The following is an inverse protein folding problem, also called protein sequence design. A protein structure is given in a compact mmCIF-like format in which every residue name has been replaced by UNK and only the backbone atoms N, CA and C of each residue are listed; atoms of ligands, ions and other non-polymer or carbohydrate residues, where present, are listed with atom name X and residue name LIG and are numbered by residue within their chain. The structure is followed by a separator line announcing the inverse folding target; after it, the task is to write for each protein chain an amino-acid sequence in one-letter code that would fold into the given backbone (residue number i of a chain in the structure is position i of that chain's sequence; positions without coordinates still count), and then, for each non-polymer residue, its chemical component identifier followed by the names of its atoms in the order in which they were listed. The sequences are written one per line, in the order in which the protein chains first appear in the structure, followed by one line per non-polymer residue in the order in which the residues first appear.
data_IF_766628866010
#
_entry.id   IF_766628866010
#
_cell.length_a   1.000
_cell.length_b   1.000
_cell.length_c   1.000
_cell.angle_alpha   90.00
_cell.angle_beta   90.00
_cell.angle_gamma   90.00
#
_symmetry.space_group_name_H-M   'P 1'
#
loop_
_entity.id
_entity.type
_entity.pdbx_description
1 polymer ?
#
# COMPACT_ATOMS: atom_id res chain seq x y z
N UNK A 1 1.91 -2.95 -12.06
CA UNK A 1 3.08 -4.01 -11.49
C UNK A 1 2.17 -5.97 -11.88
N UNK A 2 0.91 -5.82 -12.61
CA UNK A 2 0.12 -6.98 -13.20
C UNK A 2 -0.02 -6.62 -14.12
N UNK A 3 -0.65 -7.88 -15.30
CA UNK A 3 -0.81 -8.10 -16.56
C UNK A 3 -2.11 -7.42 -16.18
N UNK A 4 -2.90 -7.63 -15.42
CA UNK A 4 -4.57 -7.18 -15.70
C UNK A 4 -4.57 -5.65 -15.36
N UNK A 5 -3.39 -4.97 -15.14
CA UNK A 5 -3.14 -3.34 -15.23
C UNK A 5 -2.60 -2.48 -16.11
N UNK A 6 -1.76 -3.77 -17.09
CA UNK A 6 -1.42 -3.35 -18.49
C UNK A 6 -0.12 -3.47 -18.42
N UNK A 7 0.65 -4.42 -17.56
CA UNK A 7 2.12 -4.42 -17.45
C UNK A 7 2.38 -5.63 -18.51
N UNK A 8 3.69 -5.47 -19.46
CA UNK A 8 3.75 -6.70 -21.03
C UNK A 8 4.63 -7.28 -20.16
N UNK A 9 5.68 -6.67 -18.75
CA UNK A 9 7.05 -7.58 -18.41
C UNK A 9 6.20 -8.54 -17.04
N UNK A 10 5.94 -8.39 -16.32
CA UNK A 10 5.20 -9.17 -15.15
C UNK A 10 4.29 -9.99 -15.81
N UNK A 11 4.51 -11.60 -15.48
CA UNK A 11 3.34 -12.44 -15.93
C UNK A 11 2.98 -12.67 -14.57
N UNK A 12 1.05 -12.67 -14.45
CA UNK A 12 0.89 -12.59 -13.42
C UNK A 12 -1.01 -13.52 -13.56
N UNK A 13 -1.03 -14.66 -14.30
CA UNK A 13 -2.61 -15.13 -14.63
C UNK A 13 -3.51 -15.67 -13.62
N UNK A 14 -2.57 -15.82 -11.92
CA UNK A 14 -3.46 -15.85 -11.54
C UNK A 14 -4.52 -15.06 -10.36
N UNK A 15 -3.59 -13.83 -10.38
CA UNK A 15 -4.12 -12.03 -10.04
C UNK A 15 -5.33 -11.91 -11.39
N UNK A 16 -4.44 -11.98 -12.65
CA UNK A 16 -5.63 -11.93 -13.97
C UNK A 16 -6.35 -12.98 -13.66
N UNK A 17 -6.90 -13.96 -12.98
CA UNK A 17 -8.29 -14.92 -13.19
C UNK A 17 -8.67 -14.19 -12.13
N UNK A 18 -8.31 -13.92 -10.88
CA UNK A 18 -8.85 -13.14 -9.85
C UNK A 18 -9.83 -11.87 -10.32
N UNK A 19 -8.95 -10.62 -11.35
CA UNK A 19 -9.68 -9.67 -12.16
C UNK A 19 -10.78 -10.48 -12.53
N UNK A 20 -10.30 -11.31 -13.64
CA UNK A 20 -11.66 -12.05 -14.63
C UNK A 20 -12.90 -12.60 -13.58
N UNK A 21 -12.58 -13.04 -12.90
CA UNK A 21 -13.71 -13.36 -11.69
C UNK A 21 -14.33 -12.71 -10.45
N UNK A 22 -13.79 -11.84 -10.74
CA UNK A 22 -14.17 -10.52 -9.88
C UNK A 22 -14.47 -9.08 -10.45
N UNK A 23 -14.23 -8.25 -9.42
CA UNK A 23 -14.22 -6.52 -10.09
C UNK A 23 -13.05 -6.11 -10.08
N UNK A 24 -12.36 -5.32 -10.96
CA UNK A 24 -11.35 -4.50 -11.00
C UNK A 24 -11.53 -3.02 -10.75
N UNK A 25 -11.19 -2.35 -9.85
CA UNK A 25 -10.88 -0.81 -9.56
C UNK A 25 -10.06 -0.13 -10.27
N UNK A 26 -10.07 0.29 -11.05
CA UNK A 26 -9.29 1.62 -11.52
C UNK A 26 -8.80 2.71 -10.91
N UNK A 27 -9.90 3.30 -9.95
CA UNK A 27 -9.06 4.59 -9.03
C UNK A 27 -9.67 4.01 -7.60
N UNK A 28 -8.53 2.99 -7.38
CA UNK A 28 -8.56 2.80 -5.66
C UNK A 28 -6.95 3.21 -5.02
N UNK A 29 -7.44 3.98 -4.05
CA UNK A 29 -6.01 4.45 -3.35
C UNK A 29 -5.42 3.95 -2.00
N UNK A 30 -4.22 3.78 -1.77
CA UNK A 30 -3.63 3.83 -0.80
C UNK A 30 -3.91 5.31 0.34
N UNK A 31 -4.16 4.73 1.48
CA UNK A 31 -4.23 6.26 2.56
C UNK A 31 -3.13 6.83 2.56
N UNK A 32 -2.03 6.54 2.55
CA UNK A 32 -0.47 6.94 2.53
C UNK A 32 0.20 6.49 1.32
N UNK A 33 1.33 7.37 0.59
CA UNK A 33 2.76 6.86 0.28
C UNK A 33 3.50 5.57 0.67
N UNK A 34 3.06 5.32 2.04
CA UNK A 34 4.31 4.30 2.61
C UNK A 34 3.58 3.35 3.70
N UNK A 35 3.91 2.20 3.78
CA UNK A 35 3.56 0.98 4.45
C UNK A 35 2.52 1.51 6.11
N UNK A 36 2.90 2.06 6.71
CA UNK A 36 2.52 1.47 8.21
C UNK A 36 1.04 2.18 7.89
N UNK A 37 1.06 3.61 7.87
CA UNK A 37 -0.48 4.27 7.88
C UNK A 37 -1.44 3.47 6.94
N UNK A 38 -0.99 3.10 5.58
CA UNK A 38 -1.93 2.87 5.57
C UNK A 38 -2.45 1.25 5.60
N UNK A 39 -1.49 0.86 5.98
CA UNK A 39 -2.15 -1.05 7.27
C UNK A 39 -2.91 -0.29 8.19
N UNK A 40 -2.80 0.56 9.01
CA UNK A 40 -3.47 1.07 9.91
C UNK A 40 -4.78 1.63 10.06
N UNK A 41 -4.68 2.60 8.62
CA UNK A 41 -6.14 2.76 7.74
C UNK A 41 -6.94 1.85 7.16
N UNK A 42 -6.13 0.51 6.68
CA UNK A 42 -7.08 -0.68 6.82
C UNK A 42 -7.44 -1.14 8.24
N UNK A 43 -6.96 -1.44 8.81
CA UNK A 43 -7.20 -1.96 10.10
C UNK A 43 -8.85 -1.13 10.70
N UNK A 44 -8.34 -0.01 10.89
CA UNK A 44 -9.32 1.06 11.88
C UNK A 44 -10.36 1.80 11.16
N UNK A 45 -10.17 2.01 9.64
CA UNK A 45 -10.65 2.65 9.18
C UNK A 45 -11.06 3.83 9.19
N UNK A 46 -9.86 4.61 9.49
CA UNK A 46 -9.42 6.04 10.02
C UNK A 46 -8.02 6.40 8.74
N UNK A 47 -8.30 7.66 8.54
CA UNK A 47 -7.19 7.86 7.77
C UNK A 47 -5.93 8.36 8.72
N UNK A 48 -4.88 8.49 8.22
CA UNK A 48 -3.51 8.14 9.01
C UNK A 48 -3.13 9.44 9.96
N UNK A 49 -3.52 10.42 9.49
CA UNK A 49 -3.59 11.89 10.14
C UNK A 49 -4.78 11.56 11.70
N UNK A 50 -6.11 11.07 11.40
CA UNK A 50 -6.60 10.95 12.52
C UNK A 50 -5.66 9.89 13.82
N UNK A 51 -5.51 8.53 12.78
CA UNK A 51 -4.73 8.07 13.92
C UNK A 51 -3.79 7.75 14.89
N UNK A 52 -2.98 9.04 13.82
CA UNK A 52 -1.30 9.44 14.52
C UNK A 52 -0.30 8.74 13.85
N UNK A 53 -0.83 8.13 12.85
CA UNK A 53 0.59 7.03 12.57
C UNK A 53 0.56 7.65 10.75
N UNK A 54 1.57 8.76 10.57
CA UNK A 54 1.53 9.44 9.08
C UNK A 54 2.89 8.94 9.11
N UNK A 55 3.47 8.35 8.91
CA UNK A 55 5.37 7.99 8.49
C UNK A 55 4.97 6.32 8.53
N UNK A 56 6.06 5.54 8.06
CA UNK A 56 6.85 4.30 7.80
C UNK A 56 6.89 3.85 9.44
N UNK A 57 6.72 3.25 10.47
CA UNK A 57 7.39 2.45 11.56
C UNK A 57 9.06 2.37 11.39
N UNK A 58 9.83 3.39 11.54
CA UNK A 58 10.61 2.41 12.11
C UNK A 58 11.45 1.89 13.32
N UNK A 59 12.39 0.72 13.31
CA UNK A 59 13.03 0.12 14.51
C UNK A 59 13.89 0.76 15.09
N UNK A 60 13.71 1.55 15.88
CA UNK A 60 14.76 2.23 17.01
C UNK A 60 14.97 3.40 16.54
N UNK A 61 14.28 4.28 15.52
CA UNK A 61 14.62 5.79 15.21
C UNK A 61 15.18 5.94 14.60
N UNK A 62 16.37 4.96 13.55
CA UNK A 62 17.68 5.35 12.96
C UNK A 62 17.50 6.21 11.80
N UNK A 63 16.61 6.54 11.35
CA UNK A 63 16.41 7.17 9.73
C UNK A 63 15.68 8.43 10.21
N UNK A 64 14.49 8.59 11.21
CA UNK A 64 13.83 9.73 11.99
C UNK A 64 14.32 10.46 12.58
N UNK A 65 14.03 11.65 12.95
CA UNK A 65 13.03 12.14 12.27
C UNK A 65 14.31 12.86 10.88
N UNK A 66 13.88 12.36 9.81
CA UNK A 66 14.10 13.08 8.67
C UNK A 66 14.06 14.45 8.22
N UNK A 67 14.95 15.41 7.91
CA UNK A 67 15.14 16.78 8.04
C UNK A 67 15.51 16.82 6.52
N UNK A 68 14.93 18.07 6.64
CA UNK A 68 15.29 18.80 5.07
C UNK A 68 15.19 19.96 5.23
N UNK A 69 14.30 21.50 4.51
CA UNK A 69 13.90 22.69 4.98
C UNK A 69 12.71 22.75 6.00
N UNK A 70 12.21 21.26 6.28
CA UNK A 70 11.34 21.42 7.43
C UNK A 70 11.66 20.63 8.29
N UNK A 71 11.43 20.74 9.73
CA UNK A 71 11.80 19.81 10.65
C UNK A 71 10.62 18.43 11.14
N UNK A 72 10.69 17.35 10.56
CA UNK A 72 9.90 16.47 10.61
C UNK A 72 8.79 16.60 12.39
N UNK A 73 7.55 16.06 11.75
CA UNK A 73 6.54 15.67 13.32
C UNK A 73 6.37 14.73 13.59
N UNK A 74 6.22 15.01 14.72
CA UNK A 74 5.88 12.95 15.71
C UNK A 74 5.00 12.80 15.30
N UNK A 75 5.18 11.60 15.22
CA UNK A 75 3.81 10.39 15.11
C UNK A 75 4.27 9.54 15.86
N UNK A 76 3.11 8.42 16.04
CA UNK A 76 3.00 7.06 16.78
C UNK A 76 3.58 5.93 15.66
N UNK A 77 4.48 5.13 16.92
CA UNK A 77 5.41 4.54 16.08
C UNK A 77 4.47 2.95 16.25
N UNK A 78 3.14 2.99 16.46
CA UNK A 78 2.87 1.67 17.21
C UNK A 78 1.27 2.09 16.83
N UNK A 79 0.27 0.90 16.57
CA UNK A 79 -1.16 1.01 16.43
C UNK A 79 -1.48 1.30 17.99
N UNK A 80 -2.51 1.88 18.22
CA UNK A 80 -3.54 2.49 19.81
C UNK A 80 -3.67 1.44 20.22
N UNK A 81 -3.85 0.56 21.29
CA UNK A 81 -5.02 0.02 21.59
C UNK A 81 -6.11 0.58 21.93
N UNK A 82 -6.17 1.52 22.00
CA UNK A 82 -7.62 2.28 22.02
C UNK A 82 -8.81 2.27 20.84
N UNK A 83 -7.73 2.11 19.37
CA UNK A 83 -8.29 1.81 18.06
C UNK A 83 -9.22 0.29 18.19
N UNK A 84 -10.60 0.50 17.69
CA UNK A 84 -11.00 -1.18 17.75
C UNK A 84 -10.31 -1.38 16.37
N UNK A 85 -9.89 -2.58 15.72
CA UNK A 85 -9.29 -2.94 14.80
C UNK A 85 -10.46 -3.78 14.14
N UNK A 86 -10.37 -3.87 12.70
CA UNK A 86 -10.80 -4.51 12.02
C UNK A 86 -11.35 -5.96 12.39
N UNK A 87 -10.25 -6.87 12.84
CA UNK A 87 -9.77 -8.40 13.35
C UNK A 87 -10.63 -8.52 14.59
N UNK A 88 -10.40 -7.07 15.82
CA UNK A 88 -11.64 -7.47 17.10
C UNK A 88 -12.47 -7.07 16.81
N UNK A 89 -13.06 -6.09 15.70
CA UNK A 89 -14.75 -5.96 15.80
C UNK A 89 -15.16 -7.49 15.28
N UNK A 90 -14.30 -7.82 13.84
CA UNK A 90 -14.83 -9.53 13.45
C UNK A 90 -14.89 -10.55 14.62
N UNK A 91 -13.83 -10.40 15.05
CA UNK A 91 -13.95 -11.34 16.38
C UNK A 91 -15.31 -11.42 17.26
N UNK A 92 -15.13 -10.19 17.58
CA UNK A 92 -16.70 -9.90 18.79
C UNK A 92 -18.32 -10.13 17.63
N UNK A 93 -17.90 -10.22 16.41
CA UNK A 93 -19.26 -11.25 15.42
C UNK A 93 -18.77 -12.88 14.91
N UNK A 94 -17.93 -13.01 16.00
CA UNK A 94 -17.79 -14.47 15.83
C UNK A 94 -16.83 -15.18 14.80
N UNK A 95 -15.87 -14.19 14.32
CA UNK A 95 -15.11 -14.82 13.93
C UNK A 95 -13.79 -15.50 14.07
N UNK A 96 -13.30 -16.15 13.25
CA UNK A 96 -11.63 -16.53 13.63
C UNK A 96 -11.06 -15.44 12.92
N UNK A 97 -10.04 -15.16 14.04
CA UNK A 97 -9.11 -13.51 13.03
C UNK A 97 -8.30 -14.46 13.14
N UNK A 98 -7.31 -14.55 11.66
CA UNK A 98 -5.97 -15.04 11.11
C UNK A 98 -4.84 -13.71 10.88
N UNK A 99 -3.74 -13.79 10.83
CA UNK A 99 -2.91 -13.16 10.74
C UNK A 99 -1.67 -13.72 10.34
N UNK A 100 -1.44 -13.63 8.68
CA UNK A 100 0.22 -14.02 8.10
C UNK A 100 1.14 -13.07 7.51
N UNK A 101 2.03 -12.70 7.51
CA UNK A 101 3.02 -11.99 6.76
C UNK A 101 2.88 -10.77 7.61
N UNK A 102 3.81 -9.81 6.93
CA UNK A 102 4.15 -8.50 6.99
C UNK A 102 3.03 -7.86 8.87
N UNK A 103 3.40 -7.20 9.52
CA UNK A 103 2.56 -6.49 10.49
C UNK A 103 2.73 -4.89 10.36
N UNK A 104 3.98 -4.83 10.72
CA UNK A 104 4.98 -3.27 10.66
C UNK A 104 3.40 -2.48 11.60
N UNK A 105 2.69 -2.22 12.67
CA UNK A 105 2.39 -1.62 13.56
C UNK A 105 2.76 -1.49 14.43
N UNK A 106 4.08 -2.06 15.25
CA UNK A 106 4.00 -2.41 16.46
C UNK A 106 5.20 -3.28 16.99
N UNK A 107 5.52 -3.72 18.09
CA UNK A 107 5.86 -4.29 19.05
C UNK A 107 5.60 -4.67 19.93
N UNK A 108 6.26 -5.78 20.91
CA UNK A 108 5.62 -6.23 22.07
C UNK A 108 4.50 -5.07 22.88
N UNK A 109 3.22 -5.82 22.93
CA UNK A 109 2.35 -5.06 23.27
C UNK A 109 1.72 -4.81 21.84
N UNK A 110 1.82 -4.70 20.56
CA UNK A 110 1.14 -3.91 19.97
C UNK A 110 0.98 -5.14 18.94
N UNK A 111 1.41 -6.77 18.94
CA UNK A 111 1.45 -7.41 18.15
C UNK A 111 -0.02 -7.24 17.24
N UNK A 112 -0.03 -8.62 16.39
CA UNK A 112 -1.49 -8.91 15.59
C UNK A 112 -1.89 -9.21 17.03
N UNK A 113 -1.79 -10.51 17.81
CA UNK A 113 -2.59 -10.86 18.81
C UNK A 113 -3.07 -9.90 19.75
N UNK A 114 -2.38 -8.78 20.04
CA UNK A 114 -2.87 -7.57 20.62
C UNK A 114 -4.30 -6.57 20.20
N UNK A 115 -4.19 -6.84 18.99
CA UNK A 115 -5.36 -5.94 18.04
C UNK A 115 -6.13 -6.86 17.47
N UNK A 116 -6.56 -8.09 18.35
CA UNK A 116 -7.71 -9.21 17.41
C UNK A 116 -7.16 -9.98 16.99
N UNK A 117 -6.22 -10.37 16.98
CA UNK A 117 -5.95 -11.63 15.92
C UNK A 117 -6.29 -12.87 16.72
N UNK A 118 -6.37 -14.02 16.65
CA UNK A 118 -6.50 -15.62 17.50
C UNK A 118 -4.99 -15.47 17.07
N UNK A 119 -4.49 -15.95 15.57
CA UNK A 119 -3.02 -16.50 15.26
C UNK A 119 -2.27 -15.58 14.09
N UNK A 120 -1.36 -15.44 14.91
CA UNK A 120 -0.09 -14.51 13.91
C UNK A 120 0.92 -15.33 13.45
N UNK A 121 1.27 -15.15 11.94
CA UNK A 121 2.26 -16.23 11.69
C UNK A 121 3.06 -15.26 10.73
N UNK A 122 4.35 -14.67 11.20
CA UNK A 122 5.49 -14.25 10.69
C UNK A 122 4.95 -12.28 10.93
N UNK A 123 4.04 -11.85 11.60
CA UNK A 123 3.49 -10.66 12.11
C UNK A 123 4.77 -9.71 13.15
N UNK A 124 5.36 -9.24 12.44
CA UNK A 124 6.59 -8.01 13.56
C UNK A 124 6.43 -6.49 13.14
N UNK A 125 7.48 -5.95 14.31
CA UNK A 125 7.83 -4.59 13.79
C UNK A 125 8.60 -4.63 12.70
N UNK A 126 8.70 -5.83 12.09
CA UNK A 126 9.79 -5.61 10.99
C UNK A 126 8.87 -5.29 9.89
N UNK A 127 9.13 -3.97 9.07
CA UNK A 127 8.63 -4.00 7.34
C UNK A 127 8.95 -3.93 6.50
N UNK A 128 10.23 -5.15 6.57
CA UNK A 128 11.05 -6.06 5.38
C UNK A 128 11.33 -7.55 6.03
N UNK A 129 11.87 -8.07 5.25
CA UNK A 129 12.69 -9.69 5.39
C UNK A 129 14.10 -9.09 6.52
N UNK A 130 14.53 -7.86 6.42
CA UNK A 130 15.38 -7.59 7.28
C UNK A 130 16.96 -8.15 6.40
N UNK A 131 17.75 -8.04 7.07
CA UNK A 131 18.90 -8.22 6.22
C UNK A 131 19.26 -10.32 6.53
N UNK A 132 17.83 -11.00 7.05
CA UNK A 132 18.09 -12.46 6.28
C UNK A 132 16.89 -13.16 5.16
N UNK A 133 16.47 -11.88 4.28
CA UNK A 133 16.00 -11.55 3.03
C UNK A 133 14.98 -13.00 2.77
N UNK A 134 15.05 -13.19 1.83
CA UNK A 134 13.50 -14.10 1.83
C UNK A 134 13.92 -15.73 1.83
N UNK A 135 14.53 -15.76 1.64
CA UNK A 135 15.20 -17.24 1.99
C UNK A 135 15.63 -17.64 3.38
N UNK A 136 15.13 -18.67 3.97
CA UNK A 136 15.74 -19.38 5.47
C UNK A 136 17.24 -19.43 5.59
N UNK A 137 17.66 -19.44 6.63
CA UNK A 137 17.28 -19.01 7.80
C UNK A 137 16.98 -17.18 7.97
N UNK A 138 15.63 -17.13 8.27
CA UNK A 138 15.18 -15.53 8.56
C UNK A 138 15.25 -15.21 9.71
N UNK A 139 15.49 -13.22 9.58
CA UNK A 139 15.67 -12.83 10.79
C UNK A 139 14.22 -12.16 10.98
N UNK A 140 13.03 -12.64 10.51
CA UNK A 140 11.73 -12.15 11.24
C UNK A 140 11.63 -12.68 12.49
N UNK A 141 11.47 -12.00 13.54
CA UNK A 141 11.49 -12.21 15.03
C UNK A 141 10.31 -13.49 14.90
N UNK A 142 8.86 -13.70 14.89
CA UNK A 142 8.31 -14.68 15.00
C UNK A 142 9.29 -15.93 14.32
N UNK A 143 9.63 -15.99 13.25
CA UNK A 143 10.16 -17.02 12.43
C UNK A 143 12.03 -17.12 13.07
N UNK A 144 12.34 -16.68 13.75
CA UNK A 144 14.11 -17.14 13.65
C UNK A 144 14.03 -18.12 14.21
N UNK A 145 13.31 -19.12 14.64
CA UNK A 145 13.68 -20.47 15.41
C UNK A 145 12.62 -21.79 14.76
N UNK A 146 12.28 -21.06 13.37
CA UNK A 146 11.51 -21.92 12.59
C UNK A 146 11.99 -23.21 12.37
N UNK A 147 11.99 -24.59 12.09
CA UNK A 147 12.86 -25.71 11.79
C UNK A 147 11.85 -26.18 10.44
N UNK A 148 12.66 -25.63 9.40
CA UNK A 148 11.91 -25.53 7.75
C UNK A 148 13.51 -25.68 7.04
N UNK A 149 13.42 -26.35 6.31
CA UNK A 149 14.91 -26.61 5.19
C UNK A 149 15.46 -25.58 4.91
N UNK A 150 16.77 -25.44 4.87
CA UNK A 150 17.72 -24.45 4.71
C UNK A 150 17.27 -23.97 2.93
N UNK A 151 17.16 -22.34 2.83
CA UNK A 151 16.85 -22.05 1.56
C UNK A 151 15.17 -21.86 1.27
N UNK A 152 14.22 -22.46 2.06
CA UNK A 152 12.65 -22.12 2.31
C UNK A 152 12.39 -20.54 1.75
N UNK A 153 11.92 -19.87 0.76
CA UNK A 153 11.49 -19.35 0.06
C UNK A 153 10.09 -18.81 1.28
N UNK A 154 10.33 -17.55 1.47
CA UNK A 154 9.27 -17.04 3.05
C UNK A 154 8.21 -16.94 2.13
N UNK A 155 7.80 -16.78 1.40
CA UNK A 155 6.32 -16.65 0.72
C UNK A 155 5.98 -17.50 0.44
N UNK A 156 6.20 -18.73 0.09
CA UNK A 156 5.66 -20.46 0.03
C UNK A 156 5.60 -20.83 1.11
N UNK A 157 6.40 -20.68 2.22
CA UNK A 157 6.77 -20.86 3.74
C UNK A 157 4.46 -20.21 4.04
N UNK A 158 4.91 -19.02 4.01
CA UNK A 158 3.90 -17.98 4.64
C UNK A 158 2.51 -18.43 3.59
N UNK A 159 2.45 -19.02 2.69
CA UNK A 159 1.52 -19.83 1.72
C UNK A 159 0.80 -20.70 2.34
N UNK A 160 1.84 -22.02 2.29
CA UNK A 160 1.98 -23.39 3.42
C UNK A 160 0.88 -23.21 4.84
N UNK A 161 1.16 -21.82 5.53
CA UNK A 161 0.46 -21.74 6.30
C UNK A 161 -0.56 -20.99 6.50
N UNK A 162 -1.21 -20.14 5.55
CA UNK A 162 -2.00 -19.79 5.64
C UNK A 162 -3.31 -20.83 4.84
N UNK A 163 -2.74 -21.66 3.53
CA UNK A 163 -3.42 -23.26 3.08
C UNK A 163 -3.68 -23.82 4.57
N UNK A 164 -3.02 -24.31 5.58
CA UNK A 164 -2.91 -24.90 6.79
C UNK A 164 -4.28 -24.71 7.86
N UNK A 165 -4.25 -23.09 7.61
CA UNK A 165 -5.31 -22.41 8.65
C UNK A 165 -6.60 -22.82 7.36
N UNK A 166 -6.82 -22.48 6.49
CA UNK A 166 -8.21 -22.35 5.56
C UNK A 166 -8.72 -23.98 5.77
N UNK A 167 -7.89 -24.89 5.48
CA UNK A 167 -7.96 -26.44 5.52
C UNK A 167 -8.18 -26.89 7.17
N UNK A 168 -7.78 -26.15 8.05
CA UNK A 168 -8.29 -26.47 9.34
C UNK A 168 -8.95 -25.55 9.96
N UNK A 169 -10.03 -24.86 9.29
CA UNK A 169 -10.99 -24.04 9.85
C UNK A 169 -12.00 -24.85 10.52
N UNK A 170 -12.53 -24.41 11.86
CA UNK A 170 -13.85 -24.50 12.30
C UNK A 170 -15.28 -24.06 11.46
N UNK A 171 -16.05 -24.44 12.47
CA UNK A 171 -17.46 -24.35 11.65
C UNK A 171 -17.53 -22.77 11.42
N UNK A 172 -17.04 -22.00 12.18
CA UNK A 172 -17.17 -20.39 12.17
C UNK A 172 -16.21 -19.89 10.97
N UNK A 173 -17.23 -18.85 10.50
CA UNK A 173 -16.57 -17.70 9.07
C UNK A 173 -15.08 -17.14 9.76
N UNK A 174 -14.07 -17.34 8.83
CA UNK A 174 -12.73 -16.76 9.48
C UNK A 174 -12.21 -15.29 8.69
N UNK A 175 -11.79 -14.66 9.15
CA UNK A 175 -11.18 -13.45 8.66
C UNK A 175 -9.37 -13.42 8.29
N UNK A 176 -8.62 -13.96 7.44
CA UNK A 176 -7.50 -14.25 7.08
C UNK A 176 -6.91 -12.72 6.47
N UNK A 177 -6.04 -11.89 7.21
CA UNK A 177 -4.87 -10.78 6.50
C UNK A 177 -3.79 -11.13 6.21
N UNK A 178 -3.74 -12.07 5.32
CA UNK A 178 -2.39 -12.37 4.58
C UNK A 178 -1.79 -11.03 3.75
N UNK A 179 -0.90 -10.24 4.42
CA UNK A 179 0.10 -9.49 4.22
C UNK A 179 1.18 -9.93 4.00
N UNK A 180 1.42 -9.92 3.03
CA UNK A 180 3.11 -10.47 2.14
C UNK A 180 4.33 -9.24 2.53
N UNK A 181 5.42 -9.95 3.04
CA UNK A 181 6.33 -8.92 2.91
C UNK A 181 6.92 -8.65 1.68
N UNK A 182 6.19 -9.38 0.26
CA UNK A 182 7.37 -9.29 -1.05
C UNK A 182 5.79 -7.82 -1.39
N UNK A 183 6.89 -7.25 -2.43
CA UNK A 183 7.82 -7.08 -3.12
C UNK A 183 8.54 -6.43 -2.53
N UNK A 184 8.84 -6.39 -1.27
CA UNK A 184 9.56 -5.37 -0.46
C UNK A 184 11.19 -5.38 -0.24
N UNK A 185 12.00 -4.67 -0.74
CA UNK A 185 13.60 -4.72 -0.67
C UNK A 185 13.79 -5.41 0.44
N UNK A 186 15.37 -6.16 0.87
CA UNK A 186 15.92 -7.06 -0.61
C UNK A 186 15.57 -7.66 -1.28
N UNK A 187 15.67 -7.18 -2.36
CA UNK A 187 14.98 -8.30 -3.63
C UNK A 187 15.94 -9.03 -3.92
N UNK A 188 14.98 -10.70 -3.74
CA UNK A 188 15.43 -11.42 -4.04
C UNK A 188 14.53 -12.86 -4.20
N UNK A 189 14.74 -13.53 -5.63
CA UNK A 189 13.79 -14.35 -5.81
C UNK A 189 14.17 -15.68 -6.61
N UNK A 190 13.30 -16.64 -6.60
CA UNK A 190 13.76 -18.18 -7.24
C UNK A 190 14.62 -17.80 -8.19
N UNK A 191 16.29 -18.84 -7.97
CA UNK A 191 16.95 -18.20 -8.97
C UNK A 191 16.01 -18.82 -10.75
N UNK A 192 15.32 -19.91 -10.85
CA UNK A 192 14.56 -20.39 -11.98
C UNK A 192 13.48 -19.20 -12.79
N UNK A 193 13.26 -18.42 -11.60
CA UNK A 193 12.70 -17.14 -12.13
C UNK A 193 13.08 -16.06 -12.67
N UNK A 194 14.22 -15.73 -12.05
CA UNK A 194 15.21 -14.72 -12.46
C UNK A 194 15.75 -14.99 -13.86
N UNK A 195 16.06 -16.64 -14.37
CA UNK A 195 16.81 -16.38 -15.69
C UNK A 195 15.50 -16.45 -16.74
N UNK A 196 14.00 -17.06 -16.32
CA UNK A 196 12.99 -16.50 -17.02
C UNK A 196 12.89 -14.89 -17.65
N UNK A 197 13.02 -14.52 -16.60
CA UNK A 197 12.72 -12.57 -17.15
C UNK A 197 13.88 -11.98 -17.19
N UNK A 198 15.39 -12.72 -17.02
CA UNK A 198 16.33 -12.17 -18.12
C UNK A 198 16.00 -12.74 -19.71
N UNK A 199 16.11 -13.67 -19.47
CA UNK A 199 15.31 -14.15 -21.16
C UNK A 199 14.20 -13.16 -21.77
N UNK A 200 13.58 -13.05 -21.12
CA UNK A 200 12.44 -11.83 -21.37
C UNK A 200 12.53 -10.90 -21.73
N UNK A 201 13.42 -10.24 -20.79
CA UNK A 201 13.99 -8.87 -21.02
C UNK A 201 14.90 -8.85 -22.14
N UNK A 202 16.07 -9.58 -22.47
CA UNK A 202 16.84 -9.59 -24.01
C UNK A 202 15.98 -10.15 -24.96
N UNK A 203 14.80 -10.55 -24.84
CA UNK A 203 13.98 -10.84 -26.12
C UNK A 203 13.37 -9.70 -26.42
N UNK A 204 12.92 -9.51 -25.59
CA UNK A 204 11.98 -7.75 -25.49
C UNK A 204 13.02 -6.35 -25.97
N UNK A 205 14.53 -6.87 -25.99
CA UNK A 205 15.02 -5.94 -26.47
C UNK A 205 15.20 -4.80 -24.93
N UNK A 206 15.13 -4.69 -24.17
CA UNK A 206 14.89 -3.74 -23.08
C UNK A 206 16.29 -3.22 -22.68
N UNK A 207 17.50 -4.51 -22.82
CA UNK A 207 18.68 -3.87 -22.70
C UNK A 207 19.18 -2.98 -23.48
N UNK A 208 18.60 -2.27 -24.67
CA UNK A 208 18.83 -1.58 -25.40
C UNK A 208 17.98 0.17 -25.13
N UNK A 209 17.44 0.27 -24.23
CA UNK A 209 16.58 1.25 -23.76
C UNK A 209 16.93 1.82 -22.42
N UNK A 210 16.57 3.28 -22.35
CA UNK A 210 17.00 4.22 -21.03
C UNK A 210 16.45 3.30 -20.60
N UNK A 211 16.83 3.20 -19.39
CA UNK A 211 16.22 2.30 -17.92
C UNK A 211 16.11 3.46 -16.63
N UNK A 212 16.92 4.16 -16.79
CA UNK A 212 16.82 5.21 -15.47
C UNK A 212 17.01 6.60 -16.16
N UNK A 213 16.25 7.69 -15.56
CA UNK A 213 16.56 9.13 -15.57
C UNK A 213 17.33 9.55 -14.25
N UNK A 214 18.01 10.70 -13.90
CA UNK A 214 19.19 11.27 -12.71
C UNK A 214 17.96 12.49 -12.59
N UNK A 215 17.57 12.86 -11.80
CA UNK A 215 16.52 14.04 -10.96
C UNK A 215 16.96 14.55 -10.51
N UNK A 216 16.58 15.59 -9.73
CA UNK A 216 17.02 16.80 -8.84
C UNK A 216 17.31 15.55 -7.64
N UNK A 217 18.32 16.20 -6.78
CA UNK A 217 19.01 15.71 -5.28
C UNK A 217 17.50 15.47 -4.44
N UNK A 218 18.34 14.13 -3.18
CA UNK A 218 16.96 14.63 -2.88
C UNK A 218 16.80 15.33 -2.07
N UNK A 219 15.67 15.98 -1.31
CA UNK A 219 15.09 16.68 -0.34
C UNK A 219 15.96 16.56 0.89
N UNK A 220 16.12 15.44 1.71
CA UNK A 220 16.61 14.82 2.84
C UNK A 220 17.54 15.67 3.01
N UNK A 221 18.38 15.82 4.19
CA UNK A 221 19.47 16.18 4.72
C UNK A 221 20.54 14.96 4.53
N UNK A 222 20.06 13.57 4.79
CA UNK A 222 20.63 12.17 5.20
C UNK A 222 21.05 11.52 3.67
N UNK A 223 20.75 12.49 2.75
CA UNK A 223 20.50 11.92 1.28
C UNK A 223 20.99 12.84 0.48
N UNK A 224 21.20 14.17 0.52
CA UNK A 224 21.12 15.64 0.00
C UNK A 224 22.33 15.12 -1.07
N UNK A 225 22.82 14.25 -0.96
CA UNK A 225 24.66 14.50 -1.57
C UNK A 225 23.95 13.08 -3.22
N UNK A 226 22.38 13.15 -3.10
CA UNK A 226 22.67 11.97 -4.04
C UNK A 226 21.26 12.52 -5.00
N UNK A 227 21.59 12.15 -5.73
CA UNK A 227 20.47 12.23 -7.00
C UNK A 227 19.23 11.15 -6.93
N UNK A 228 17.92 11.69 -6.90
CA UNK A 228 16.66 10.33 -7.25
C UNK A 228 17.05 10.02 -8.72
N UNK A 229 16.82 8.78 -8.40
CA UNK A 229 16.99 7.77 -9.63
C UNK A 229 15.81 7.37 -9.72
N UNK A 230 15.43 7.53 -11.04
CA UNK A 230 13.85 7.15 -11.81
C UNK A 230 14.01 6.01 -12.52
N UNK A 231 13.15 4.68 -12.34
CA UNK A 231 13.13 3.68 -13.14
C UNK A 231 11.91 4.09 -14.30
N UNK A 232 12.38 4.17 -15.58
CA UNK A 232 11.58 4.31 -16.88
C UNK A 232 10.53 2.98 -16.97
N UNK A 233 11.45 2.00 -16.99
CA UNK A 233 10.28 1.17 -17.59
C UNK A 233 10.70 -0.68 -16.53
N UNK A 234 9.74 -1.06 -16.47
CA UNK A 234 9.22 -2.22 -16.19
C UNK A 234 10.38 -3.53 -16.88
N UNK A 235 11.27 -3.69 -16.21
CA UNK A 235 12.25 -4.58 -16.81
C UNK A 235 13.79 -5.42 -15.65
N UNK A 236 13.54 -5.37 -14.30
CA UNK A 236 14.26 -6.30 -13.06
C UNK A 236 14.23 -7.25 -13.49
N UNK A 237 14.54 -8.83 -13.40
CA UNK A 237 14.18 -9.87 -13.73
C UNK A 237 14.29 -10.43 -12.61
N UNK A 238 14.38 -9.39 -10.71
CA UNK A 238 14.83 -9.85 -9.59
C UNK A 238 13.20 -9.99 -9.47
N UNK A 239 12.95 -8.72 -9.41
CA UNK A 239 11.34 -7.87 -8.84
C UNK A 239 10.28 -8.75 -9.83
N UNK A 240 10.58 -9.16 -10.56
CA UNK A 240 9.72 -9.86 -11.57
C UNK A 240 9.82 -11.23 -11.34
N UNK A 241 10.18 -11.74 -10.92
CA UNK A 241 10.46 -13.24 -10.20
C UNK A 241 9.62 -13.33 -9.09
N UNK A 242 9.96 -12.04 -8.16
CA UNK A 242 9.08 -11.91 -7.12
C UNK A 242 7.99 -11.87 -7.40
N UNK A 243 7.30 -11.05 -8.21
CA UNK A 243 5.85 -10.96 -8.70
C UNK A 243 5.19 -11.89 -8.51
N UNK A 244 6.01 -12.92 -9.80
CA UNK A 244 5.50 -14.27 -10.37
C UNK A 244 5.65 -15.52 -8.78
N UNK A 245 6.07 -15.28 -8.17
CA UNK A 245 5.78 -16.28 -6.83
C UNK A 245 5.06 -15.38 -6.05
N UNK A 246 4.78 -13.98 -5.83
CA UNK A 246 3.10 -13.75 -5.32
C UNK A 246 2.30 -14.31 -6.21
N UNK A 247 2.10 -14.19 -7.55
CA UNK A 247 1.17 -14.45 -8.01
C UNK A 247 0.55 -16.36 -8.06
N UNK A 248 1.31 -16.95 -7.94
CA UNK A 248 1.67 -18.33 -7.84
C UNK A 248 0.85 -18.19 -6.21
N UNK A 249 1.48 -17.47 -5.00
CA UNK A 249 1.12 -17.56 -4.28
C UNK A 249 -0.84 -17.74 -4.22
N UNK A 250 -1.28 -16.68 -4.35
CA UNK A 250 -2.54 -15.54 -4.77
C UNK A 250 -3.27 -17.38 -5.38
N UNK A 251 -2.71 -17.76 -6.84
CA UNK A 251 -3.46 -18.68 -7.27
C UNK A 251 -3.59 -20.07 -6.61
N UNK A 252 -2.38 -20.88 -5.28
CA UNK A 252 -2.99 -21.51 -4.54
C UNK A 252 -3.99 -21.38 -3.27
N UNK A 253 -4.10 -20.28 -3.09
CA UNK A 253 -5.19 -19.64 -2.12
C UNK A 253 -6.36 -20.11 -3.32
N UNK A 254 -6.90 -19.31 -4.16
CA UNK A 254 -7.47 -19.23 -5.22
C UNK A 254 -8.19 -20.53 -5.22
N UNK A 255 -7.00 -21.39 -5.50
CA UNK A 255 -7.53 -22.96 -6.13
C UNK A 255 -7.97 -23.91 -4.51
N UNK A 256 -7.74 -23.47 -3.81
CA UNK A 256 -8.28 -24.10 -1.96
C UNK A 256 -9.21 -23.89 -1.81
N UNK A 257 -9.86 -22.17 -2.11
CA UNK A 257 -11.27 -21.86 -1.90
C UNK A 257 -12.06 -22.64 -2.56
N UNK A 258 -11.86 -22.59 -3.82
CA UNK A 258 -12.20 -23.39 -4.79
C UNK A 258 -12.89 -24.96 -4.62
N UNK A 259 -11.99 -25.27 -4.26
CA UNK A 259 -11.69 -26.87 -3.82
C UNK A 259 -12.38 -27.44 -2.47
N UNK A 260 -12.33 -26.29 -1.71
CA UNK A 260 -13.12 -26.62 -0.55
C UNK A 260 -14.40 -26.24 -0.55
N UNK A 261 -14.85 -26.16 -1.84
CA UNK A 261 -16.43 -25.33 -1.98
C UNK A 261 -17.26 -24.19 -1.14
N UNK A 262 -16.19 -23.33 -0.99
CA UNK A 262 -16.55 -22.37 -0.02
C UNK A 262 -16.39 -20.71 -1.01
N UNK A 263 -15.82 -20.67 -2.08
CA UNK A 263 -15.79 -19.36 -2.85
C UNK A 263 -17.44 -18.75 -3.02
N UNK A 264 -18.47 -19.04 -3.05
CA UNK A 264 -19.67 -18.18 -2.53
C UNK A 264 -19.42 -17.41 -1.48
N UNK A 265 -19.26 -17.91 -0.55
CA UNK A 265 -19.32 -17.36 1.11
C UNK A 265 -18.04 -16.76 1.21
N UNK A 266 -17.07 -16.39 0.27
CA UNK A 266 -15.50 -16.05 0.89
C UNK A 266 -15.56 -14.87 -0.12
N UNK A 267 -15.50 -13.52 0.68
CA UNK A 267 -14.95 -12.31 0.00
C UNK A 267 -13.48 -12.12 -0.21
N UNK A 268 -12.66 -12.20 -1.66
CA UNK A 268 -11.33 -11.98 -1.73
C UNK A 268 -10.96 -10.65 -1.95
N UNK A 269 -10.13 -10.16 -1.33
CA UNK A 269 -9.75 -8.63 -1.62
C UNK A 269 -8.19 -8.49 -2.08
N UNK A 270 -7.75 -8.16 -3.02
CA UNK A 270 -6.31 -8.25 -3.36
C UNK A 270 -6.19 -6.79 -3.65
N UNK A 271 -4.72 -6.26 -2.98
CA UNK A 271 -4.65 -4.42 -2.72
C UNK A 271 -3.08 -4.66 -2.61
N UNK A 272 -2.97 -3.33 -2.73
CA UNK A 272 -1.43 -3.01 -2.18
C UNK A 272 -1.17 -1.86 -1.35
N UNK A 273 -0.18 -1.91 -0.39
CA UNK A 273 -0.87 -0.57 1.05
C UNK A 273 0.44 0.20 0.43
N UNK A 274 1.09 0.61 -0.68
CA UNK A 274 1.40 1.42 -1.38
C UNK A 274 1.98 1.72 -2.75
N UNK A 275 2.29 2.46 -3.87
CA UNK A 275 3.14 2.32 -5.31
C UNK A 275 3.88 1.54 -5.20
N UNK A 276 4.56 1.10 -5.91
CA UNK A 276 5.75 0.07 -6.45
C UNK A 276 7.04 1.61 -6.59
N UNK A 277 8.35 0.68 -5.77
CA UNK A 277 9.30 1.38 -5.49
C UNK A 277 10.42 2.05 -7.20
N UNK A 278 9.96 3.37 -7.25
CA UNK A 278 10.37 3.34 -8.64
C UNK A 278 11.66 4.34 -8.47
N UNK A 279 11.99 4.88 -7.43
CA UNK A 279 12.97 6.11 -7.39
C UNK A 279 14.13 6.12 -6.51
N UNK A 280 14.01 5.00 -5.50
CA UNK A 280 14.95 4.87 -4.65
C UNK A 280 15.50 2.92 -4.56
N UNK A 281 16.44 2.58 -3.26
CA UNK A 281 16.78 1.47 -2.93
C UNK A 281 16.64 0.69 -3.84
N UNK A 282 17.13 0.91 -5.08
CA UNK A 282 17.79 0.23 -6.30
C UNK A 282 16.35 0.28 -7.52
N UNK A 283 15.66 0.91 -7.15
CA UNK A 283 14.29 1.32 -7.96
C UNK A 283 13.91 -0.06 -8.73
N UNK A 284 13.54 -0.59 -8.38
CA UNK A 284 13.35 -1.81 -9.50
C UNK A 284 12.19 -1.96 -10.19
N UNK A 285 11.05 -1.06 -9.76
CA UNK A 285 9.80 -1.31 -10.73
C UNK A 285 10.23 0.47 -11.27
N UNK A 286 9.04 0.43 -12.58
CA UNK A 286 7.98 1.69 -13.01
C UNK A 286 6.86 1.40 -12.79
N UNK A 287 5.96 2.96 -12.41
CA UNK A 287 4.76 2.60 -12.31
C UNK A 287 4.14 3.61 -13.42
N UNK A 288 4.56 4.08 -14.47
CA UNK A 288 4.27 4.74 -15.69
C UNK A 288 2.58 3.83 -16.18
N UNK A 289 2.16 4.26 -16.04
CA UNK A 289 1.60 6.25 -16.99
C UNK A 289 1.83 6.88 -15.62
N UNK A 290 1.86 6.44 -14.57
CA UNK A 290 1.28 6.72 -12.86
C UNK A 290 2.64 7.31 -12.87
N UNK A 291 2.55 8.70 -12.30
CA UNK A 291 3.81 9.85 -11.99
C UNK A 291 4.31 9.12 -10.49
N UNK A 292 5.55 8.76 -10.12
CA UNK A 292 6.43 8.83 -9.42
C UNK A 292 6.04 7.41 -8.54
N UNK A 293 5.96 6.98 -7.54
CA UNK A 293 6.12 5.83 -7.06
C UNK A 293 5.81 5.87 -5.34
N UNK A 294 6.12 4.92 -4.25
CA UNK A 294 6.52 4.75 -3.01
C UNK A 294 7.16 6.19 -2.98
N UNK A 295 6.54 6.21 -1.69
CA UNK A 295 6.80 7.63 -0.81
C UNK A 295 6.64 8.71 -1.31
N UNK A 296 5.64 9.19 -2.35
CA UNK A 296 5.62 10.41 -3.21
C UNK A 296 3.78 10.56 -3.20
N UNK A 297 3.17 11.46 -3.33
CA UNK A 297 2.17 11.82 -3.12
C UNK A 297 1.51 11.68 -4.15
N UNK A 298 2.16 11.62 -5.59
CA UNK A 298 1.42 11.40 -7.01
C UNK A 298 0.98 10.27 -7.04
N UNK A 299 0.42 10.10 -8.39
CA UNK A 299 -0.48 8.76 -8.60
C UNK A 299 0.07 7.83 -8.58
N UNK A 300 1.15 7.40 -8.86
CA UNK A 300 2.26 6.23 -8.43
C UNK A 300 2.45 5.80 -7.51
N UNK A 301 2.16 6.32 -6.31
CA UNK A 301 2.17 6.16 -5.15
C UNK A 301 1.42 6.01 -3.88
N UNK A 302 0.33 6.20 -4.65
CA UNK A 302 -1.25 6.32 -3.77
C UNK A 302 -2.17 5.46 -4.67
N UNK A 303 -1.96 5.56 -6.24
CA UNK A 303 -3.18 4.34 -6.94
C UNK A 303 -2.93 3.33 -7.02
N UNK A 304 -3.30 2.21 -6.43
CA UNK A 304 -3.35 1.12 -6.40
C UNK A 304 -3.63 -0.04 -7.13
N UNK A 305 -3.23 -1.60 -7.31
CA UNK A 305 -4.49 -2.44 -7.94
C UNK A 305 -5.41 -2.64 -6.86
N UNK A 306 -6.93 -2.98 -6.77
CA UNK A 306 -7.80 -3.44 -6.10
C UNK A 306 -8.86 -4.20 -6.90
N UNK A 307 -8.36 -5.87 -6.40
CA UNK A 307 -9.01 -6.62 -7.31
C UNK A 307 -10.16 -7.60 -5.69
N UNK A 308 -11.74 -7.13 -6.33
CA UNK A 308 -12.91 -8.19 -5.30
C UNK A 308 -13.69 -9.41 -6.04
N UNK A 309 -12.94 -10.43 -5.76
CA UNK A 309 -14.04 -11.64 -6.06
C UNK A 309 -15.22 -11.94 -4.60
N UNK A 310 -15.82 -11.90 -5.11
CA UNK A 310 -17.40 -12.92 -4.19
C UNK A 310 -18.28 -13.34 -5.34
N UNK A 311 -18.46 -14.26 -5.83
CA UNK A 311 -19.54 -14.96 -6.39
C UNK A 311 -20.68 -15.04 -6.31
N UNK A 312 -21.49 -14.81 -7.12
CA UNK A 312 -23.43 -14.68 -6.97
C UNK A 312 -23.00 -12.98 -6.08
N UNK A 313 -22.05 -12.32 -5.51
CA UNK A 313 -22.82 -10.72 -5.25
C UNK A 313 -22.10 -9.95 -5.71
N UNK A 314 -20.70 -9.89 -6.64
CA UNK A 314 -20.16 -9.40 -7.82
C UNK A 314 -19.81 -9.83 -9.23
N UNK A 315 -20.39 -9.19 -9.86
CA UNK A 315 -20.18 -9.76 -10.86
C UNK A 315 -18.84 -9.68 -11.90
N UNK A 316 -18.34 -10.73 -12.21
CA UNK A 316 -17.73 -11.43 -12.98
C UNK A 316 -16.96 -10.29 -13.83
N UNK A 317 -16.01 -10.20 -13.89
CA UNK A 317 -15.41 -8.98 -15.37
C UNK A 317 -16.03 -7.72 -15.37
N UNK A 318 -16.11 -7.60 -14.14
CA UNK A 318 -16.71 -5.70 -13.83
C UNK A 318 -15.37 -4.75 -14.04
N UNK A 319 -15.65 -3.78 -13.69
CA UNK A 319 -14.64 -2.48 -13.59
C UNK A 319 -15.00 -1.03 -13.05
N UNK A 320 -14.96 -1.08 -12.18
CA UNK A 320 -15.45 0.27 -11.03
C UNK A 320 -14.22 1.40 -11.53
N UNK A 321 -14.64 2.52 -11.51
CA UNK A 321 -14.07 3.57 -11.68
C UNK A 321 -14.38 4.69 -10.51
N UNK A 322 -15.06 4.24 -9.83
CA UNK A 322 -15.42 5.51 -8.51
C UNK A 322 -14.17 5.00 -7.61
N UNK A 323 -13.78 6.70 -6.99
CA UNK A 323 -12.62 6.51 -6.27
C UNK A 323 -12.98 5.87 -4.97
N UNK A 324 -12.38 5.16 -4.77
CA UNK A 324 -12.12 4.07 -3.22
C UNK A 324 -10.97 4.32 -2.60
N UNK A 325 -10.66 4.06 -1.23
CA UNK A 325 -9.63 3.97 -0.48
C UNK A 325 -9.44 3.20 0.82
N UNK A 326 -8.14 3.15 0.99
CA UNK A 326 -7.91 2.13 2.19
C UNK A 326 -8.73 1.97 3.69
N UNK A 327 -9.34 3.19 4.28
CA UNK A 327 -10.47 3.26 4.98
C UNK A 327 -11.61 2.50 4.86
N UNK A 328 -12.03 2.47 3.83
CA UNK A 328 -13.10 1.93 3.53
C UNK A 328 -13.43 0.36 3.40
N UNK A 329 -12.40 -0.01 3.39
CA UNK A 329 -12.37 -1.61 3.73
C UNK A 329 -13.28 -1.92 5.52
N UNK A 330 -12.38 -1.34 5.77
CA UNK A 330 -13.30 -1.56 7.35
C UNK A 330 -14.73 -1.96 7.64
N UNK A 331 -15.69 -0.42 7.02
CA UNK A 331 -17.06 -0.26 7.20
C UNK A 331 -17.40 -1.05 5.98
N UNK A 332 -17.13 -2.13 5.13
CA UNK A 332 -16.83 -2.39 4.17
C UNK A 332 -17.43 -4.03 4.53
N UNK A 333 -16.41 -4.20 5.22
CA UNK A 333 -16.08 -5.61 5.61
C UNK A 333 -16.69 -6.05 7.38
N UNK A 334 -16.90 -4.98 7.63
CA UNK A 334 -18.35 -5.22 9.16
C UNK A 334 -19.71 -5.15 8.41
N UNK A 335 -20.47 -4.49 7.33
CA UNK A 335 -21.06 -4.45 6.78
C UNK A 335 -21.41 -5.98 5.87
N UNK A 336 -20.52 -6.55 5.32
CA UNK A 336 -20.38 -7.97 4.61
C UNK A 336 -20.41 -8.60 5.84
N UNK A 337 -20.23 -8.93 6.60
CA UNK A 337 -20.15 -9.47 7.51
C UNK A 337 -21.69 -9.27 8.28
N UNK A 338 -22.50 -8.82 8.34
CA UNK A 338 -24.25 -8.28 8.72
C UNK A 338 -23.75 -7.68 10.61
N UNK A 339 -22.49 -7.06 10.45
CA UNK A 339 -22.07 -6.84 11.74
C UNK A 339 -22.38 -4.91 12.14
N UNK A 340 -22.51 -4.38 13.36
CA UNK A 340 -23.11 -3.01 13.25
C UNK A 340 -21.64 -2.45 13.87
N UNK A 341 -21.19 -1.35 13.40
CA UNK A 341 -19.74 -0.42 13.93
C UNK A 341 -20.43 0.23 15.11
N UNK A 342 -19.16 0.37 16.22
CA UNK A 342 -19.86 1.06 17.25
C UNK A 342 -19.98 1.78 17.28
N UNK A 343 -21.28 2.65 18.17
CA UNK A 343 -21.21 3.63 17.60
C UNK A 343 -20.62 4.96 18.27
N UNK A 344 -19.42 4.69 19.24
CA UNK A 344 -18.42 5.70 19.31
C UNK A 344 -17.36 5.57 18.02
N UNK A 345 -17.45 4.55 17.22
CA UNK A 345 -15.86 4.56 16.67
C UNK A 345 -16.03 5.82 15.28
N UNK A 346 -15.19 6.58 15.64
CA UNK A 346 -15.16 7.56 14.41
C UNK A 346 -14.49 6.96 13.16
N UNK A 347 -15.33 6.63 12.25
CA UNK A 347 -14.60 6.29 10.71
C UNK A 347 -14.44 7.27 10.04
N UNK A 348 -13.43 7.29 8.92
CA UNK A 348 -13.12 8.32 7.67
C UNK A 348 -13.50 7.48 6.75
N UNK A 349 -13.33 5.75 6.60
CA UNK A 349 -13.87 5.27 5.40
C UNK A 349 -15.25 5.20 5.06
N UNK A 350 -16.04 4.87 3.80
CA UNK A 350 -17.45 5.14 3.67
C UNK A 350 -17.69 3.34 2.92
N UNK A 351 -18.61 2.49 2.76
CA UNK A 351 -18.66 1.05 2.56
C UNK A 351 -18.98 1.23 1.08
N UNK A 352 -18.15 0.60 0.50
CA UNK A 352 -18.25 0.17 -1.12
C UNK A 352 -18.95 -0.85 -1.50
N UNK A 353 -19.68 -1.45 -0.35
CA UNK A 353 -21.02 -2.77 -0.85
C UNK A 353 -21.86 -2.21 -1.76
N UNK A 354 -22.34 -1.04 -1.69
CA UNK A 354 -23.34 -0.36 -2.92
C UNK A 354 -22.40 -1.08 -4.50
N UNK A 355 -20.85 -0.47 -4.01
CA UNK A 355 -20.58 -0.76 -5.86
C UNK A 355 -20.44 -1.91 -6.37
N UNK A 356 -20.07 -3.24 -5.10
CA UNK A 356 -20.07 -4.14 -4.96
C UNK A 356 -21.25 -5.03 -5.54
N UNK A 357 -22.82 -4.54 -5.10
CA UNK A 357 -23.63 -4.63 -5.90
C UNK A 357 -23.95 -4.00 -7.34
N UNK A 358 -23.44 -3.67 -8.07
CA UNK A 358 -23.16 -2.97 -8.84
C UNK A 358 -23.63 -1.87 -9.38
N UNK A 359 -24.17 -0.72 -7.85
CA UNK A 359 -23.90 0.63 -7.86
C UNK A 359 -22.99 1.66 -8.38
N UNK A 360 -23.31 2.50 -9.34
CA UNK A 360 -22.05 3.09 -9.53
C UNK A 360 -21.74 4.42 -9.33
N UNK A 361 -21.91 4.98 -7.98
CA UNK A 361 -21.57 5.97 -7.06
C UNK A 361 -21.66 5.33 -5.59
N UNK A 362 -20.79 5.87 -5.17
CA UNK A 362 -21.14 6.39 -3.79
C UNK A 362 -20.87 7.51 -2.95
N UNK A 363 -21.75 8.12 -2.01
CA UNK A 363 -21.31 9.00 -1.56
C UNK A 363 -20.12 9.55 -0.95
N UNK A 364 -18.98 10.23 -1.58
CA UNK A 364 -17.95 10.78 -1.42
C UNK A 364 -18.02 12.07 -1.58
N UNK A 365 -17.23 13.06 -1.22
CA UNK A 365 -17.62 14.52 -1.44
C UNK A 365 -15.39 14.45 -1.75
N UNK A 366 -14.67 13.54 -1.11
CA UNK A 366 -13.32 13.49 -1.54
C UNK A 366 -12.65 12.84 -0.71
N UNK A 367 -11.23 12.66 -1.11
CA UNK A 367 -10.00 11.49 -0.90
C UNK A 367 -8.93 12.57 -0.19
N UNK A 368 -8.59 12.15 0.79
CA UNK A 368 -7.94 12.99 1.64
C UNK A 368 -6.45 11.80 1.90
N UNK A 369 -5.43 13.03 2.22
CA UNK A 369 -3.99 12.10 2.22
C UNK A 369 -2.97 13.32 3.08
N UNK A 370 -2.29 12.81 4.06
CA UNK A 370 -1.48 13.59 4.73
C UNK A 370 -0.14 13.25 5.06
N UNK A 371 0.96 13.28 4.20
CA UNK A 371 2.19 12.73 4.75
C UNK A 371 3.55 14.07 4.76
N UNK A 372 3.83 14.37 6.57
CA UNK A 372 4.05 15.79 6.64
C UNK A 372 5.67 15.55 6.48
N UNK A 373 6.05 14.26 6.14
CA UNK A 373 7.51 14.14 6.07
C UNK A 373 8.20 13.63 5.10
N UNK A 374 9.49 13.93 5.05
CA UNK A 374 10.78 13.49 3.41
C UNK A 374 10.75 11.77 3.63
N UNK A 375 10.16 11.85 2.37
CA UNK A 375 10.26 10.03 2.05
C UNK A 375 11.55 9.85 1.78
N UNK A 376 11.81 8.59 2.43
CA UNK A 376 13.25 7.58 1.72
C UNK A 376 13.66 7.81 0.18
N UNK A 377 12.51 8.18 -0.41
CA UNK A 377 12.08 8.08 -2.11
C UNK A 377 12.31 9.16 -2.52
N UNK A 378 12.45 10.36 -2.18
CA UNK A 378 12.36 11.65 -3.09
C UNK A 378 11.02 12.35 -2.13
N UNK A 379 10.02 11.83 -2.12
CA UNK A 379 9.20 12.27 -1.78
C UNK A 379 9.11 14.17 -0.94
N UNK A 380 8.40 14.86 -0.92
CA UNK A 380 8.87 15.89 0.34
C UNK A 380 7.32 15.99 1.20
N UNK A 381 7.32 16.71 2.08
CA UNK A 381 6.03 16.98 2.71
C UNK A 381 4.82 17.54 2.67
N UNK A 382 3.86 17.05 2.72
CA UNK A 382 2.82 17.54 1.60
C UNK A 382 1.51 17.37 2.34
N UNK A 383 0.41 17.42 1.66
CA UNK A 383 -1.08 17.23 1.89
C UNK A 383 -1.75 17.11 -0.27
N UNK A 384 -2.45 16.22 0.12
CA UNK A 384 -3.36 16.53 -1.16
C UNK A 384 -4.82 15.95 -1.09
N UNK A 385 -5.71 16.25 -1.73
CA UNK A 385 -7.22 15.99 -1.94
C UNK A 385 -7.44 15.69 -3.28
N UNK A 386 -8.26 14.75 -3.71
CA UNK A 386 -8.88 14.38 -4.88
C UNK A 386 -10.38 14.19 -4.55
N UNK A 387 -11.11 15.29 -5.26
CA UNK A 387 -12.31 15.22 -5.64
C UNK A 387 -12.72 15.54 -7.31
N UNK A 388 -13.60 14.16 -7.11
CA UNK A 388 -13.85 13.80 -8.99
C UNK A 388 -12.70 14.11 -9.35
N UNK A 389 -12.66 14.27 -10.70
CA UNK A 389 -11.55 14.23 -11.79
C UNK A 389 -10.53 14.92 -11.32
N UNK A 390 -10.49 15.89 -10.22
CA UNK A 390 -9.31 16.76 -9.66
C UNK A 390 -8.42 16.22 -8.20
N UNK A 391 -6.87 16.48 -8.83
CA UNK A 391 -6.29 16.41 -7.68
C UNK A 391 -5.66 17.15 -7.14
N UNK A 392 -5.69 17.87 -6.09
CA UNK A 392 -4.73 19.15 -5.15
C UNK A 392 -3.75 18.42 -4.70
N UNK A 393 -2.02 18.93 -4.57
CA UNK A 393 -1.05 18.44 -4.01
C UNK A 393 -0.36 20.14 -3.54
N UNK A 394 -0.48 20.31 -1.96
CA UNK A 394 0.49 21.08 -1.16
C UNK A 394 1.62 20.61 -1.10
N UNK A 395 2.17 21.31 -1.18
CA UNK A 395 3.99 20.97 -0.42
C UNK A 395 4.09 21.48 0.45
N UNK A 396 4.30 21.68 1.17
CA UNK A 396 5.57 22.50 2.63
C UNK A 396 6.57 23.08 2.55
N UNK A 397 7.42 22.61 1.90
CA UNK A 397 8.67 23.14 1.68
C UNK A 397 8.46 24.65 1.33
N UNK A 398 7.58 25.06 0.17
CA UNK A 398 7.77 26.43 -0.91
C UNK A 398 6.26 26.83 -0.51
N UNK A 399 5.00 25.90 -0.08
CA UNK A 399 3.96 25.99 0.16
C UNK A 399 3.77 26.31 -1.68
N UNK A 400 4.12 25.83 -2.49
CA UNK A 400 3.88 25.32 -3.98
C UNK A 400 2.32 24.43 -4.32
N UNK A 401 1.50 24.61 -4.69
CA UNK A 401 0.38 24.09 -5.02
C UNK A 401 0.18 23.85 -6.21
N UNK A 402 0.00 21.97 -6.45
CA UNK A 402 -0.13 21.97 -8.23
C UNK A 402 -1.71 20.58 -8.09
N UNK A 403 -2.25 21.46 -9.53
CA UNK A 403 -3.49 20.75 -9.48
C UNK A 403 -3.59 19.91 -10.62
N UNK A 404 -4.32 18.86 -10.83
CA UNK A 404 -4.03 18.24 -11.99
C UNK A 404 -5.53 17.99 -12.38
N UNK A 405 -5.66 17.56 -13.88
CA UNK A 405 -7.89 16.84 -13.95
C UNK A 405 -6.57 15.24 -14.48
N UNK A 406 -7.14 14.25 -13.58
CA UNK A 406 -6.47 13.02 -13.51
C UNK A 406 -7.33 12.32 -14.60
N UNK A 407 -8.16 12.62 -15.44
CA UNK A 407 -9.29 12.35 -16.16
C UNK A 407 -8.79 12.29 -18.13
N UNK A 408 -7.89 13.43 -17.85
CA UNK A 408 -6.99 13.50 -19.58
C UNK A 408 -5.44 14.27 -19.28
N UNK A 409 -4.73 13.74 -17.52
CA UNK A 409 -3.60 13.80 -17.35
C UNK A 409 -3.19 13.34 -16.21
N UNK A 410 -3.28 11.62 -16.60
CA UNK A 410 -3.21 10.97 -15.15
C UNK A 410 -2.06 11.00 -15.06
N UNK A 411 -0.84 11.18 -15.67
CA UNK A 411 0.48 11.37 -15.48
C UNK A 411 1.15 12.15 -14.27
N UNK A 412 0.03 13.19 -14.42
CA UNK A 412 0.18 14.35 -13.53
C UNK A 412 1.37 15.51 -14.28
N UNK A 413 1.69 15.54 -15.67
CA UNK A 413 2.20 15.92 -16.32
C UNK A 413 2.16 17.52 -16.82
N UNK A 414 0.73 18.38 -16.46
CA UNK A 414 0.48 19.47 -16.48
C UNK A 414 -0.19 20.43 -15.32
N UNK A 415 0.35 21.03 -14.37
CA UNK A 415 0.19 21.73 -13.10
C UNK A 415 -0.86 22.76 -13.67
N UNK A 416 -1.86 22.67 -13.54
CA UNK A 416 -3.03 23.55 -14.09
C UNK A 416 -3.93 24.51 -13.03
N UNK A 417 -3.22 24.53 -11.69
CA UNK A 417 -3.40 25.72 -10.71
C UNK A 417 -3.95 26.80 -10.93
N UNK A 418 -2.70 27.62 -12.11
CA UNK A 418 -3.09 28.77 -12.29
C UNK A 418 -4.15 28.80 -13.47
N UNK A 419 -4.66 28.22 -14.72
CA UNK A 419 -5.67 28.01 -15.18
C UNK A 419 -6.63 27.67 -14.73
N UNK A 420 -7.21 27.00 -13.58
CA UNK A 420 -8.40 26.65 -12.98
C UNK A 420 -8.15 27.26 -12.00
N UNK A 421 -8.33 28.50 -11.26
CA UNK A 421 -7.65 29.17 -10.04
C UNK A 421 -9.35 29.10 -8.92
N UNK A 422 -10.63 28.95 -10.11
CA UNK A 422 -11.06 28.94 -8.49
C UNK A 422 -11.53 27.28 -8.49
N UNK A 423 -11.41 26.60 -9.10
CA UNK A 423 -10.97 24.80 -8.64
C UNK A 423 -9.69 24.53 -7.51
N UNK A 424 -8.97 25.43 -8.16
CA UNK A 424 -7.72 25.21 -7.47
C UNK A 424 -8.17 25.72 -5.73
N UNK A 425 -8.91 26.93 -5.40
CA UNK A 425 -9.28 27.31 -4.40
C UNK A 425 -10.11 26.45 -3.60
N UNK A 426 -11.51 25.86 -4.18
CA UNK A 426 -12.21 25.02 -3.69
C UNK A 426 -11.28 23.73 -2.91
N UNK A 427 -10.31 23.12 -3.81
CA UNK A 427 -9.79 22.34 -3.20
C UNK A 427 -9.31 22.27 -2.39
N UNK A 428 -8.70 23.49 -1.99
CA UNK A 428 -7.69 23.92 -0.96
C UNK A 428 -8.48 24.34 0.33
N UNK A 429 -9.47 24.65 -0.01
CA UNK A 429 -9.92 25.01 1.28
C UNK A 429 -10.39 24.13 1.60
N UNK A 430 -11.05 22.93 1.33
CA UNK A 430 -11.49 21.52 1.44
C UNK A 430 -10.53 20.80 2.14
N UNK A 431 -9.35 21.11 1.83
CA UNK A 431 -8.02 20.31 2.21
C UNK A 431 -7.55 21.22 3.90
N UNK A 432 -7.72 22.05 3.27
CA UNK A 432 -7.62 23.21 4.78
C UNK A 432 -8.45 22.47 6.36
N UNK A 433 -10.27 22.64 5.54
CA UNK A 433 -11.07 22.09 6.60
C UNK A 433 -10.76 21.17 7.03
N UNK A 434 -10.43 19.50 6.20
CA UNK A 434 -10.27 18.66 6.55
C UNK A 434 -8.86 18.63 7.76
N UNK A 435 -8.07 19.07 7.47
CA UNK A 435 -6.59 18.74 8.14
C UNK A 435 -6.95 19.75 9.69
N UNK A 436 -7.60 20.65 9.47
CA UNK A 436 -8.06 21.60 11.45
C UNK A 436 -8.44 20.36 11.78
N UNK A 437 -10.21 18.99 10.91
CA UNK A 437 -10.68 18.75 11.19
C UNK A 437 -10.15 17.41 11.66
N UNK A 438 -8.92 16.91 11.49
CA UNK A 438 -8.21 15.71 11.77
C UNK A 438 -6.85 15.99 12.62
N UNK A 439 -7.31 17.25 13.19
CA UNK A 439 -5.19 17.99 13.84
C UNK A 439 -4.63 17.48 13.00
N UNK A 440 -4.64 17.62 11.82
CA UNK A 440 -3.42 17.25 11.24
C UNK A 440 -1.77 17.96 11.66
N UNK A 441 -0.51 17.47 11.96
CA UNK A 441 0.52 18.05 12.43
C UNK A 441 0.81 18.78 11.05
N UNK A 442 1.19 19.81 10.74
CA UNK A 442 2.44 21.04 9.59
C UNK A 442 3.42 20.63 10.44
N UNK A 443 4.71 20.36 9.62
CA UNK A 443 6.01 20.13 10.10
C UNK A 443 6.45 21.82 10.12
N UNK A 444 7.29 22.31 10.73
CA UNK A 444 8.15 23.63 10.99
C UNK A 444 9.12 23.45 10.18
N UNK A 445 9.68 24.87 9.51
CA UNK A 445 10.87 24.64 9.44
C UNK A 445 12.25 24.99 10.10
N UNK A 446 13.03 24.13 9.35
CA UNK A 446 14.85 24.28 10.19
C UNK A 446 15.24 24.89 10.31
N UNK A 447 15.47 25.25 11.05
CA UNK A 447 16.66 26.61 11.97
C UNK A 447 18.19 26.01 11.21
N UNK A 448 18.31 25.16 11.19
CA UNK A 448 19.60 24.64 10.93
C UNK A 448 19.80 24.52 9.39
N UNK A 449 19.28 24.58 8.93
CA UNK A 449 18.86 24.07 7.25
C UNK A 449 19.64 24.89 6.59
N UNK A 450 20.57 24.75 5.61
CA UNK A 450 21.43 25.89 4.99
C UNK A 450 21.12 25.92 3.20
N UNK A 451 20.71 26.69 2.99
CA UNK A 451 20.22 25.84 1.23
C UNK A 451 22.07 27.10 0.82
N UNK A 452 22.98 27.62 1.31
CA UNK A 452 24.06 27.72 0.75
C UNK A 452 24.65 26.50 0.12
N UNK A 453 24.58 25.31 0.75
CA UNK A 453 25.21 24.05 0.90
C UNK A 453 25.21 23.94 -0.81
N UNK A 454 25.50 24.03 -1.71
CA UNK A 454 25.67 23.57 -3.02
C UNK A 454 26.43 22.35 -3.30
N UNK A 455 25.59 21.34 -4.02
CA UNK A 455 26.03 20.09 -4.24
C UNK A 455 27.24 20.49 -5.17
N UNK A 456 28.57 19.98 -5.07
CA UNK A 456 29.43 19.77 -5.60
C UNK A 456 29.52 18.71 -6.11
#
# INVERSE_FOLDING_TARGET
DLACYGSSFYETPNIDRLAAEGMLFTDAYAACPVCSPTRASILTGKYPANIGITDWIDAGNKIHPARGRLVDVPYLKQLPQSETSLASALKLGGYQTWHVGKWHLGDKGHLPEDHGFDINIGGAHQGSPGHGGYFSPWTINPLVNINVPDNTYLTDYLTDEAVKLIENRGPQPFFLNFWYYQVHTPLEAKPEKVAKYVDKAHNLGLGLLETFSEDEPFPCEHKRDQKVKRRLLQSDPIYAGMIESLDESVGRILDLIDSEGIANETVIIFTSDNGGLATAEGSPTCNAPLAEGKGWMYEGGTREPLLIRWPNNVTQSTICSTPVSSPDFYPTLIQIAGLKSKSDQDIDGISILPLLKGETAIHRDAIYWHYPHYGNQGGTPGSAVRCGDYKLIEFFEDNRIELYNLRVDIEENVNIANHEPTVCKQLHDMLISWREKVEAKIPLSNPNWDDSYVRS
#
